data_IF_216913276860
#
_entry.id   IF_216913276860
#
_cell.length_a   1.000
_cell.length_b   1.000
_cell.length_c   1.000
_cell.angle_alpha   90.00
_cell.angle_beta   90.00
_cell.angle_gamma   90.00
#
_symmetry.space_group_name_H-M   'P 1'
#
loop_
_entity.id
_entity.type
_entity.pdbx_description
1 polymer ?
#
# COMPACT_ATOMS: atom_id res chain seq x y z
N UNK A 1 23.03 -27.71 21.37
CA UNK A 1 22.34 -27.28 20.24
C UNK A 1 21.40 -26.55 19.86
N UNK A 2 21.72 -24.84 19.94
CA UNK A 2 20.63 -24.12 20.42
C UNK A 2 19.24 -24.11 18.96
N UNK A 3 18.38 -24.03 19.13
CA UNK A 3 17.08 -24.06 18.07
C UNK A 3 16.81 -22.91 17.47
N UNK A 4 17.79 -22.52 16.52
CA UNK A 4 17.82 -21.27 15.41
C UNK A 4 15.81 -20.82 14.91
N UNK A 5 15.22 -21.49 15.38
CA UNK A 5 13.90 -21.02 14.82
C UNK A 5 13.34 -20.04 15.61
N UNK A 6 13.24 -19.27 15.37
CA UNK A 6 12.98 -17.84 16.20
C UNK A 6 13.07 -16.61 15.49
N UNK A 7 13.48 -16.19 14.28
CA UNK A 7 13.78 -15.30 13.32
C UNK A 7 12.55 -15.13 12.91
N UNK A 8 11.64 -14.05 13.48
CA UNK A 8 10.48 -13.19 13.19
C UNK A 8 10.51 -13.51 11.52
N UNK A 9 9.39 -13.82 11.38
CA UNK A 9 8.74 -13.55 9.72
C UNK A 9 8.21 -12.39 9.03
N UNK A 10 9.60 -11.05 9.61
CA UNK A 10 8.98 -10.09 9.23
C UNK A 10 9.67 -9.39 7.82
N UNK A 11 10.27 -10.17 7.58
CA UNK A 11 11.29 -9.58 6.44
C UNK A 11 11.25 -9.43 5.30
N UNK A 12 10.38 -10.23 4.71
CA UNK A 12 9.83 -10.19 3.47
C UNK A 12 8.06 -10.41 3.06
N UNK A 13 7.94 -8.62 2.29
CA UNK A 13 6.53 -8.35 2.31
C UNK A 13 5.47 -9.12 1.49
N UNK A 14 4.86 -9.55 1.83
CA UNK A 14 3.92 -9.93 0.89
C UNK A 14 2.69 -8.82 0.51
N UNK A 15 3.35 -8.23 -1.04
CA UNK A 15 3.30 -7.39 -1.71
C UNK A 15 1.40 -7.66 -2.48
N UNK A 16 0.61 -6.71 -2.00
CA UNK A 16 -0.73 -7.10 -2.96
C UNK A 16 -0.55 -5.97 -4.37
N UNK A 17 -0.02 -6.70 -5.51
CA UNK A 17 0.18 -5.47 -7.26
C UNK A 17 -1.06 -5.93 -7.42
N UNK A 18 -1.83 -6.41 -7.42
CA UNK A 18 -3.47 -6.29 -8.06
C UNK A 18 -4.30 -6.30 -7.20
N UNK A 19 -4.86 -5.36 -6.97
CA UNK A 19 -6.40 -5.13 -6.27
C UNK A 19 -8.06 -5.43 -6.88
N UNK A 20 -8.40 -6.72 -6.93
CA UNK A 20 -9.51 -7.38 -7.33
C UNK A 20 -10.45 -6.31 -7.20
N UNK A 21 -11.07 -5.42 -6.14
CA UNK A 21 -12.17 -4.66 -5.75
C UNK A 21 -11.86 -3.79 -5.61
N UNK A 22 -11.29 -2.46 -5.93
CA UNK A 22 -10.74 -0.98 -5.76
C UNK A 22 -12.04 -0.14 -4.99
N UNK A 23 -13.14 -0.43 -5.27
CA UNK A 23 -14.24 -0.31 -4.43
C UNK A 23 -14.62 -0.65 -2.99
N UNK A 24 -14.26 -2.18 -3.09
CA UNK A 24 -14.39 -2.17 -1.37
C UNK A 24 -13.17 -2.52 -0.59
N UNK A 25 -11.91 -2.23 -1.15
CA UNK A 25 -10.73 -1.39 -0.43
C UNK A 25 -10.77 -0.48 -0.07
N UNK A 26 -11.17 0.57 -0.70
CA UNK A 26 -11.37 1.95 -0.29
C UNK A 26 -12.33 2.22 1.06
N UNK A 27 -13.54 1.07 0.84
CA UNK A 27 -14.66 0.84 1.97
C UNK A 27 -14.45 0.47 3.10
N UNK A 28 -13.02 -0.54 3.27
CA UNK A 28 -12.31 -1.00 4.24
C UNK A 28 -12.11 0.26 5.06
N UNK A 29 -11.25 1.38 4.63
CA UNK A 29 -10.95 2.12 5.23
C UNK A 29 -11.89 3.30 5.92
N UNK A 30 -12.78 3.40 5.97
CA UNK A 30 -13.96 4.17 5.82
C UNK A 30 -13.42 5.94 5.99
N UNK A 31 -12.92 6.01 4.90
CA UNK A 31 -12.00 7.07 4.65
C UNK A 31 -11.85 8.01 6.13
N UNK A 32 -10.19 7.00 6.50
CA UNK A 32 -9.72 7.22 8.03
C UNK A 32 -8.26 7.35 7.18
N UNK A 33 -7.66 8.45 7.74
CA UNK A 33 -5.61 8.21 7.29
C UNK A 33 -5.34 7.27 7.28
N UNK A 34 -4.60 6.24 5.97
CA UNK A 34 -3.83 5.47 5.93
C UNK A 34 -2.06 6.02 5.54
N UNK A 35 -1.88 5.26 6.70
CA UNK A 35 -0.24 5.28 6.15
C UNK A 35 0.20 4.64 5.14
N UNK A 36 1.07 5.38 4.18
CA UNK A 36 1.51 4.77 3.20
C UNK A 36 3.18 5.24 2.44
N UNK A 37 3.86 4.12 1.83
CA UNK A 37 5.25 4.95 1.54
C UNK A 37 4.90 5.25 -0.27
N UNK A 38 5.29 6.88 -0.55
CA UNK A 38 5.14 7.14 -2.09
C UNK A 38 5.94 6.14 -2.97
N UNK A 39 6.00 5.08 -3.26
CA UNK A 39 7.26 4.78 -4.57
C UNK A 39 7.68 5.36 -5.63
N UNK A 40 6.40 5.93 -6.68
CA UNK A 40 7.06 6.50 -7.42
C UNK A 40 5.58 7.86 -7.71
N UNK A 41 6.75 8.89 -8.11
CA UNK A 41 5.33 10.07 -8.86
C UNK A 41 5.68 9.89 -10.21
N UNK A 42 4.16 9.79 -10.52
CA UNK A 42 3.87 9.85 -11.86
C UNK A 42 4.01 10.77 -12.92
N UNK A 43 3.22 12.03 -12.50
CA UNK A 43 2.97 13.20 -12.62
C UNK A 43 2.82 13.76 -11.47
N UNK A 44 2.64 15.56 -11.37
CA UNK A 44 2.44 16.24 -10.20
C UNK A 44 0.84 15.88 -9.48
N UNK A 45 0.00 15.16 -9.74
CA UNK A 45 -1.30 14.60 -9.68
C UNK A 45 -1.30 13.25 -9.38
N UNK A 46 -0.45 12.68 -9.78
CA UNK A 46 -0.32 10.95 -9.96
C UNK A 46 0.80 10.44 -9.07
N UNK A 47 -0.05 9.52 -8.47
CA UNK A 47 1.57 9.26 -7.37
C UNK A 47 1.15 7.12 -7.22
N UNK A 48 2.27 7.03 -7.21
CA UNK A 48 2.30 4.92 -6.77
C UNK A 48 2.50 5.09 -5.25
N UNK A 49 1.78 3.95 -4.50
CA UNK A 49 1.83 4.06 -2.71
C UNK A 49 1.66 2.68 -2.92
N UNK A 50 2.51 2.06 -1.70
CA UNK A 50 2.51 1.41 -0.38
C UNK A 50 0.93 1.58 0.20
N UNK A 51 0.41 1.30 0.68
CA UNK A 51 -0.50 1.28 1.71
C UNK A 51 -0.02 0.30 2.81
N UNK A 52 -0.19 1.00 3.96
CA UNK A 52 0.44 0.24 5.04
C UNK A 52 -0.70 -0.56 6.26
N UNK A 53 -0.72 -1.66 6.70
CA UNK A 53 0.63 -2.68 6.53
C UNK A 53 1.17 -3.55 5.92
N UNK A 54 -0.55 -3.78 5.08
CA UNK A 54 -0.83 -4.87 4.02
C UNK A 54 -0.16 -4.80 2.64
N UNK A 55 1.08 -3.58 2.55
CA UNK A 55 1.25 -3.61 1.65
C UNK A 55 0.67 -3.82 -0.34
N UNK A 56 -0.74 -2.75 -0.36
CA UNK A 56 -0.96 -2.74 -1.11
C UNK A 56 -1.00 -1.51 -1.96
N UNK A 57 0.13 -2.20 -3.45
CA UNK A 57 0.80 -1.70 -3.96
C UNK A 57 -0.46 -0.66 -5.55
N UNK A 58 -0.68 0.31 -5.08
CA UNK A 58 -1.50 1.48 -5.71
C UNK A 58 -1.46 2.41 -5.97
N UNK A 59 -2.25 2.81 -7.28
CA UNK A 59 -1.80 4.74 -8.37
C UNK A 59 -3.14 4.96 -7.59
N UNK A 60 -2.46 6.11 -7.17
CA UNK A 60 -3.37 7.54 -6.19
C UNK A 60 -3.37 8.64 -7.10
N UNK A 61 -4.57 9.01 -7.00
CA UNK A 61 -4.53 10.47 -8.05
C UNK A 61 -5.20 11.91 -6.92
N UNK A 62 -5.13 12.63 -6.96
CA UNK A 62 -5.02 13.57 -6.14
C UNK A 62 -6.82 14.03 -6.35
N UNK A 63 -7.51 14.32 -5.37
CA UNK A 63 -9.30 14.60 -5.92
C UNK A 63 -8.74 15.79 -5.90
N UNK A 64 -9.51 16.77 -7.26
CA UNK A 64 -9.86 17.88 -7.20
C UNK A 64 -8.85 18.27 -7.63
N UNK A 65 -7.62 18.05 -8.02
CA UNK A 65 -7.08 18.61 -9.07
C UNK A 65 -6.73 17.45 -10.46
N UNK A 66 -6.04 17.84 -11.30
CA UNK A 66 -5.97 17.42 -12.45
C UNK A 66 -4.79 18.44 -13.23
N UNK A 67 -3.55 17.70 -13.78
CA UNK A 67 -2.35 18.34 -14.56
C UNK A 67 -2.05 17.47 -15.98
#
# INVERSE_FOLDING_TARGET
>A
MLSTKNVRQFVVRHVQWVVENPRALVDTFKQKRVKAIIEQVRDGSTLRAFLLPDFYYVTLMLSGVKV
#
